data_IF_660328701757
#
_entry.id   IF_660328701757
#
_cell.length_a   1.000
_cell.length_b   1.000
_cell.length_c   1.000
_cell.angle_alpha   90.00
_cell.angle_beta   90.00
_cell.angle_gamma   90.00
#
_symmetry.space_group_name_H-M   'P 1'
#
loop_
_entity.id
_entity.type
_entity.pdbx_description
1 polymer ?
#
# COMPACT_ATOMS: atom_id res chain seq x y z
N UNK A 1 -17.83 34.24 -12.06
CA UNK A 1 -17.99 33.11 -12.13
C UNK A 1 -19.46 32.75 -12.65
N UNK A 2 -19.47 33.00 -14.24
CA UNK A 2 -20.77 32.95 -14.25
C UNK A 2 -21.75 31.77 -14.30
N UNK A 3 -23.02 31.72 -13.53
CA UNK A 3 -23.99 30.45 -13.45
C UNK A 3 -24.44 29.67 -14.13
N UNK A 4 -23.81 30.26 -15.41
CA UNK A 4 -24.17 29.00 -16.23
C UNK A 4 -23.25 28.03 -15.96
N UNK A 5 -22.04 28.37 -16.26
CA UNK A 5 -21.07 27.15 -15.85
C UNK A 5 -20.77 26.11 -14.63
N UNK A 6 -21.64 26.78 -13.83
CA UNK A 6 -22.57 25.76 -12.42
C UNK A 6 -22.86 24.96 -12.71
N UNK A 7 -24.20 24.91 -13.52
CA UNK A 7 -25.61 24.56 -14.04
C UNK A 7 -24.80 23.13 -14.94
N UNK A 8 -24.20 23.63 -16.05
CA UNK A 8 -23.60 22.72 -17.32
C UNK A 8 -22.81 21.85 -16.22
N UNK A 9 -21.80 22.41 -15.16
CA UNK A 9 -21.04 21.63 -14.49
C UNK A 9 -21.96 19.98 -13.63
N UNK A 10 -22.44 20.41 -13.23
CA UNK A 10 -24.08 19.90 -12.07
C UNK A 10 -23.71 18.70 -12.77
N UNK A 11 -24.53 17.82 -13.74
CA UNK A 11 -24.56 16.73 -14.25
C UNK A 11 -22.76 16.13 -14.26
N UNK A 12 -21.73 16.22 -14.17
CA UNK A 12 -20.42 16.03 -14.13
C UNK A 12 -20.17 15.76 -11.98
N UNK A 13 -20.46 16.19 -11.53
CA UNK A 13 -20.46 16.45 -9.80
C UNK A 13 -20.55 14.97 -10.02
N UNK A 14 -21.07 13.66 -10.06
CA UNK A 14 -20.82 12.47 -9.62
C UNK A 14 -19.53 11.95 -10.13
N UNK A 15 -19.34 12.06 -10.98
CA UNK A 15 -17.98 11.95 -12.01
C UNK A 15 -16.42 12.71 -10.88
N UNK A 16 -16.77 13.64 -10.92
CA UNK A 16 -16.16 14.32 -10.08
C UNK A 16 -15.76 13.92 -8.58
N UNK A 17 -16.85 13.28 -7.96
CA UNK A 17 -16.94 12.46 -6.91
C UNK A 17 -15.92 11.35 -6.70
N UNK A 18 -16.40 10.87 -7.87
CA UNK A 18 -15.20 9.48 -8.37
C UNK A 18 -13.86 9.59 -8.02
N UNK A 19 -13.25 10.66 -8.58
CA UNK A 19 -11.81 10.88 -9.03
C UNK A 19 -11.52 11.13 -7.43
N UNK A 20 -12.00 12.11 -6.76
CA UNK A 20 -12.26 12.38 -5.26
C UNK A 20 -11.85 11.10 -4.47
N UNK A 21 -12.96 10.28 -4.68
CA UNK A 21 -12.67 9.01 -4.27
C UNK A 21 -11.71 8.11 -4.33
N UNK A 22 -10.88 8.18 -5.53
CA UNK A 22 -10.19 7.25 -5.77
C UNK A 22 -8.59 8.06 -5.48
N UNK A 23 -8.53 9.15 -5.13
CA UNK A 23 -7.31 10.03 -4.79
C UNK A 23 -7.25 9.76 -3.59
N UNK A 24 -8.58 9.61 -2.97
CA UNK A 24 -8.42 9.43 -1.14
C UNK A 24 -7.73 7.96 -1.02
N UNK A 25 -8.50 7.07 -2.04
CA UNK A 25 -7.91 5.46 -1.57
C UNK A 25 -6.41 5.63 -2.26
N UNK A 26 -5.98 5.98 -3.57
CA UNK A 26 -4.99 5.80 -3.83
C UNK A 26 -3.81 6.15 -2.58
N UNK A 27 -4.28 7.44 -2.13
CA UNK A 27 -3.27 7.71 -0.75
C UNK A 27 -3.16 6.84 0.57
N UNK A 28 -4.25 6.06 0.59
CA UNK A 28 -4.28 4.89 1.64
C UNK A 28 -3.69 3.92 1.33
N UNK A 29 -3.67 3.25 -0.01
CA UNK A 29 -2.86 2.09 -0.44
C UNK A 29 -1.36 2.89 -1.02
N UNK A 30 -0.75 3.95 -1.16
CA UNK A 30 0.33 4.44 -0.81
C UNK A 30 1.44 4.28 0.66
N UNK A 31 0.12 4.98 1.41
CA UNK A 31 1.06 4.91 2.85
C UNK A 31 0.83 3.40 3.24
N UNK A 32 -0.34 2.44 3.04
CA UNK A 32 -0.51 1.09 3.56
C UNK A 32 0.88 0.15 3.00
N UNK A 33 1.20 0.43 1.71
CA UNK A 33 2.59 -0.03 1.17
C UNK A 33 3.76 0.59 1.17
N UNK A 34 3.64 1.36 2.15
CA UNK A 34 5.12 2.64 3.16
C UNK A 34 4.68 1.90 4.29
N UNK A 35 4.14 1.43 4.56
CA UNK A 35 3.68 1.11 6.01
C UNK A 35 4.72 0.21 6.86
N UNK A 36 5.42 0.79 7.85
CA UNK A 36 6.29 -0.48 8.41
C UNK A 36 5.42 -2.03 8.76
N UNK A 37 4.13 -1.59 9.18
CA UNK A 37 3.12 -3.01 9.59
C UNK A 37 3.16 -3.98 8.40
N UNK A 38 3.53 -3.54 7.47
CA UNK A 38 3.60 -4.75 6.27
C UNK A 38 4.81 -5.69 6.10
N UNK A 39 5.30 -4.93 6.71
CA UNK A 39 7.31 -5.42 6.74
C UNK A 39 7.23 -6.08 7.88
N UNK A 40 6.51 -5.81 8.79
CA UNK A 40 6.71 -6.92 9.93
C UNK A 40 5.66 -7.48 9.79
N UNK A 41 5.09 -7.80 8.98
CA UNK A 41 4.07 -9.53 8.59
C UNK A 41 4.49 -10.46 7.94
N UNK A 42 5.57 -9.58 6.90
CA UNK A 42 6.00 -10.52 6.45
C UNK A 42 7.55 -11.62 7.11
N UNK A 43 8.60 -10.57 7.94
CA UNK A 43 9.27 -11.12 9.24
C UNK A 43 8.50 -12.21 9.59
N UNK A 44 7.30 -12.11 10.00
CA UNK A 44 6.36 -12.98 11.18
C UNK A 44 6.30 -13.88 10.29
N UNK A 45 5.86 -13.88 9.10
CA UNK A 45 5.69 -15.01 8.28
C UNK A 45 6.76 -16.18 7.70
N UNK A 46 7.96 -15.34 7.96
CA UNK A 46 9.36 -15.79 7.68
C UNK A 46 9.70 -16.78 8.66
N UNK A 47 9.84 -15.93 10.00
CA UNK A 47 9.89 -16.89 11.47
C UNK A 47 9.07 -17.98 11.56
N UNK A 48 8.12 -17.54 11.47
CA UNK A 48 6.99 -18.88 11.36
C UNK A 48 7.65 -19.83 10.26
N UNK A 49 7.66 -19.68 9.20
CA UNK A 49 8.59 -20.40 8.49
C UNK A 49 9.73 -21.39 9.07
N UNK A 50 10.44 -20.22 9.60
CA UNK A 50 11.65 -20.87 10.35
C UNK A 50 11.50 -21.73 11.36
N UNK A 51 10.43 -21.70 12.13
CA UNK A 51 10.05 -22.24 13.20
C UNK A 51 9.46 -23.64 12.77
N UNK A 52 8.46 -23.62 12.00
CA UNK A 52 8.32 -25.08 11.23
C UNK A 52 8.93 -26.07 10.78
N UNK A 53 10.28 -25.09 10.29
CA UNK A 53 11.59 -25.53 9.69
C UNK A 53 11.49 -25.79 8.67
N UNK A 54 10.73 -25.19 7.73
CA UNK A 54 10.48 -24.77 6.52
C UNK A 54 11.66 -24.25 5.36
N UNK A 55 12.17 -23.27 6.05
CA UNK A 55 13.07 -22.99 5.79
C UNK A 55 14.72 -22.87 7.05
N UNK A 56 15.61 -22.83 6.19
CA UNK A 56 16.88 -23.06 7.40
C UNK A 56 17.29 -21.64 7.74
N UNK A 57 18.00 -21.44 8.86
CA UNK A 57 18.60 -19.77 9.19
C UNK A 57 19.23 -19.20 8.47
N UNK A 58 19.85 -19.32 7.55
CA UNK A 58 20.37 -18.78 6.30
C UNK A 58 19.90 -18.43 5.27
N UNK A 59 18.54 -19.30 5.11
CA UNK A 59 17.76 -18.58 4.03
C UNK A 59 16.68 -18.01 4.60
N UNK A 60 16.38 -17.97 6.02
CA UNK A 60 15.84 -16.68 6.91
C UNK A 60 16.41 -15.89 7.00
N UNK A 61 17.94 -15.18 7.10
CA UNK A 61 18.39 -14.47 7.25
C UNK A 61 18.99 -13.86 5.55
N UNK A 62 19.06 -14.57 4.40
CA UNK A 62 18.95 -14.08 3.27
C UNK A 62 17.42 -13.63 3.27
N UNK A 63 16.50 -14.01 3.26
CA UNK A 63 15.38 -13.40 2.97
C UNK A 63 14.89 -12.15 3.29
N UNK A 64 15.62 -11.83 4.78
CA UNK A 64 15.07 -10.77 6.05
C UNK A 64 16.15 -9.89 5.17
N UNK A 65 16.86 -9.87 4.90
CA UNK A 65 17.69 -8.61 4.04
C UNK A 65 17.31 -8.43 3.02
N UNK A 66 16.95 -9.04 2.32
CA UNK A 66 16.19 -8.58 0.78
C UNK A 66 14.89 -7.71 1.21
N UNK A 67 14.20 -7.89 2.16
CA UNK A 67 12.75 -7.19 2.56
C UNK A 67 13.07 -5.97 3.17
N UNK A 68 14.14 -5.92 4.14
CA UNK A 68 14.64 -4.74 4.13
C UNK A 68 15.48 -4.03 3.47
N UNK A 69 16.24 -4.29 2.34
CA UNK A 69 16.90 -3.49 1.59
C UNK A 69 15.50 -3.06 0.47
N UNK A 70 14.67 -3.56 -0.08
CA UNK A 70 13.24 -3.05 -0.78
C UNK A 70 12.87 -1.95 0.12
N UNK A 71 12.95 -1.67 1.86
CA UNK A 71 12.11 -0.65 2.27
C UNK A 71 12.96 1.17 2.34
N UNK A 72 14.60 0.58 1.60
CA UNK A 72 15.15 1.40 1.67
C UNK A 72 15.59 2.13 0.69
N UNK A 73 15.61 1.61 -0.63
CA UNK A 73 15.62 1.63 -2.39
C UNK A 73 14.18 2.49 -2.86
#
# INVERSE_FOLDING_TARGET
>A
MEPLGLILGLPLAPLRGLIRLAELLQEQAEQELRSPAAVRRRLEELAEARASGEISEEEEAAATERILGEMIA
#
